data_IF_475840844162
#
_entry.id   IF_475840844162
#
_cell.length_a   1.000
_cell.length_b   1.000
_cell.length_c   1.000
_cell.angle_alpha   90.00
_cell.angle_beta   90.00
_cell.angle_gamma   90.00
#
_symmetry.space_group_name_H-M   'P 1'
#
loop_
_entity.id
_entity.type
_entity.pdbx_description
1 polymer ?
#
# COMPACT_ATOMS: atom_id res chain seq x y z
N UNK A 1 4.81 -4.72 -8.69
CA UNK A 1 4.29 -3.43 -8.56
C UNK A 1 3.75 -3.23 -7.02
N UNK A 2 4.34 -2.51 -6.38
CA UNK A 2 4.20 -2.36 -4.98
C UNK A 2 3.44 -1.26 -4.53
N UNK A 3 3.16 -0.06 -5.52
CA UNK A 3 2.41 1.29 -5.00
C UNK A 3 2.35 1.31 -6.19
N UNK A 4 0.77 2.13 -6.05
CA UNK A 4 -0.09 3.22 -7.32
C UNK A 4 -0.29 4.22 -7.02
N UNK A 5 -0.50 5.53 -7.55
CA UNK A 5 -1.10 6.87 -7.49
C UNK A 5 -2.02 6.80 -8.51
N UNK A 6 -3.16 7.31 -7.78
CA UNK A 6 -4.51 7.64 -8.87
C UNK A 6 -5.00 8.60 -8.28
N UNK A 7 -5.90 9.37 -9.51
CA UNK A 7 -6.46 10.51 -9.32
C UNK A 7 -8.06 9.99 -9.38
N UNK A 8 -8.87 10.47 -8.68
CA UNK A 8 -10.53 10.15 -8.57
C UNK A 8 -11.02 11.48 -8.45
N UNK A 9 -11.97 11.93 -9.48
CA UNK A 9 -12.77 12.98 -8.76
C UNK A 9 -11.76 14.51 -8.75
N UNK A 10 -10.83 14.49 -8.71
CA UNK A 10 -9.96 15.45 -8.74
C UNK A 10 -9.02 15.10 -7.24
N UNK A 11 -9.09 14.21 -6.29
CA UNK A 11 -8.41 13.74 -4.98
C UNK A 11 -7.41 12.48 -5.78
N UNK A 12 -6.96 12.94 -5.44
CA UNK A 12 -5.28 11.96 -5.08
C UNK A 12 -5.33 10.58 -4.21
N UNK A 13 -5.27 9.62 -4.76
CA UNK A 13 -5.16 8.50 -3.53
C UNK A 13 -3.87 7.67 -3.86
N UNK A 14 -3.49 6.56 -3.08
CA UNK A 14 -2.16 5.50 -3.10
C UNK A 14 -2.78 4.38 -3.05
N UNK A 15 -2.34 3.93 -3.31
CA UNK A 15 -2.82 2.25 -3.38
C UNK A 15 -1.71 1.17 -3.15
N UNK A 16 -1.40 0.69 -2.07
CA UNK A 16 0.01 -0.35 -1.59
C UNK A 16 -0.63 -1.40 -1.37
N UNK A 17 0.27 -2.76 -1.73
CA UNK A 17 0.11 -3.71 -0.90
C UNK A 17 0.29 -4.27 0.57
N UNK A 18 -0.50 -4.84 0.86
CA UNK A 18 -0.67 -5.47 2.83
C UNK A 18 -1.15 -6.52 2.62
N UNK A 19 -1.32 -6.99 3.84
CA UNK A 19 -1.59 -8.13 4.70
C UNK A 19 -3.01 -8.30 4.70
N UNK A 20 -3.68 -9.74 5.02
CA UNK A 20 -4.93 -9.67 4.87
C UNK A 20 -5.34 -8.83 6.43
N UNK A 21 -4.28 -9.16 7.63
CA UNK A 21 -4.49 -8.39 8.57
C UNK A 21 -4.57 -6.94 8.72
N UNK A 22 -3.55 -6.63 7.75
CA UNK A 22 -3.34 -4.79 7.82
C UNK A 22 -4.26 -4.10 7.54
N UNK A 23 -4.89 -5.05 6.04
CA UNK A 23 -6.04 -4.10 5.50
C UNK A 23 -7.11 -4.01 6.32
N UNK A 24 -7.56 -5.47 7.22
CA UNK A 24 -8.77 -5.42 7.55
C UNK A 24 -8.51 -4.28 9.20
N UNK A 25 -7.24 -4.38 9.78
CA UNK A 25 -7.06 -2.87 11.03
C UNK A 25 -7.11 -1.62 10.33
N UNK A 26 -6.70 -1.81 8.98
CA UNK A 26 -6.45 -0.40 8.76
C UNK A 26 -7.47 -0.02 7.63
N UNK A 27 -8.18 -0.51 7.72
CA UNK A 27 -9.91 -0.10 7.14
C UNK A 27 -10.51 0.31 7.92
N UNK A 28 -10.77 -0.60 9.06
CA UNK A 28 -11.21 -0.06 10.27
C UNK A 28 -11.01 0.95 11.23
N UNK A 29 -9.76 0.82 11.48
CA UNK A 29 -8.88 2.37 12.18
C UNK A 29 -9.27 3.22 11.46
N UNK A 30 -8.99 3.69 9.90
CA UNK A 30 -9.23 5.03 9.20
C UNK A 30 -9.98 4.82 8.34
N UNK A 31 -11.12 6.04 8.44
CA UNK A 31 -11.98 6.41 7.68
C UNK A 31 -11.49 6.89 6.28
N UNK A 32 -10.39 7.11 5.94
CA UNK A 32 -9.51 7.77 4.56
C UNK A 32 -9.35 6.56 4.07
N UNK A 33 -8.90 5.20 4.39
CA UNK A 33 -8.45 4.16 4.05
C UNK A 33 -9.42 2.84 3.74
N UNK A 34 -9.63 2.84 1.84
CA UNK A 34 -10.77 2.00 1.55
C UNK A 34 -9.83 0.44 1.62
N UNK A 35 -10.56 -0.69 0.93
CA UNK A 35 -9.79 -1.71 0.58
C UNK A 35 -9.40 -1.97 -0.83
N UNK A 36 -8.73 -2.24 -1.19
CA UNK A 36 -7.66 -2.28 -2.46
C UNK A 36 -8.72 -1.44 -3.44
N UNK A 37 -8.57 -0.27 -4.02
CA UNK A 37 -9.57 0.24 -5.49
C UNK A 37 -9.16 -0.48 -6.62
N UNK A 38 -9.92 -1.29 -7.86
CA UNK A 38 -9.53 -1.91 -8.91
C UNK A 38 -8.68 -3.01 -8.64
N UNK A 39 -8.27 -3.16 -6.95
CA UNK A 39 -7.20 -4.31 -7.12
C UNK A 39 -7.66 -5.73 -6.09
N UNK A 40 -7.43 -6.36 -5.61
CA UNK A 40 -7.30 -7.41 -4.88
C UNK A 40 -7.34 -6.96 -3.32
N UNK A 41 -8.95 -7.21 -3.31
CA UNK A 41 -9.72 -6.44 -1.69
C UNK A 41 -8.83 -7.05 -0.33
N UNK A 42 -8.38 -8.13 -0.70
CA UNK A 42 -7.61 -9.04 0.16
C UNK A 42 -6.37 -8.85 0.91
N UNK A 43 -5.57 -8.18 -0.78
CA UNK A 43 -4.54 -7.93 -0.08
C UNK A 43 -3.51 -6.31 -0.39
N UNK A 44 -4.34 -5.35 -0.91
CA UNK A 44 -4.30 -4.31 -1.42
C UNK A 44 -5.26 -3.03 -0.53
N UNK A 45 -5.01 -1.92 0.08
CA UNK A 45 -5.65 -0.79 0.44
C UNK A 45 -5.24 0.35 -0.36
N UNK A 46 -6.36 0.84 -0.23
CA UNK A 46 -5.87 2.78 -0.89
C UNK A 46 -6.27 3.98 -0.29
N UNK A 47 -5.28 4.71 -0.06
CA UNK A 47 -5.27 5.67 0.98
C UNK A 47 -5.57 7.39 0.19
N UNK A 48 -6.47 8.00 0.89
CA UNK A 48 -7.32 8.85 0.16
C UNK A 48 -6.47 10.16 1.51
N UNK A 49 -6.30 11.50 0.92
CA UNK A 49 -5.29 12.36 2.02
C UNK A 49 -6.32 12.71 2.88
N UNK A 50 -5.96 12.66 4.27
CA UNK A 50 -6.41 13.30 5.17
C UNK A 50 -5.70 13.83 6.20
N UNK A 51 -6.36 14.67 7.30
CA UNK A 51 -5.37 15.04 8.56
C UNK A 51 -5.27 13.71 9.49
N UNK A 52 -6.05 12.92 9.27
CA UNK A 52 -5.51 11.51 10.46
C UNK A 52 -4.15 11.29 10.34
N UNK A 53 -3.47 10.85 8.34
CA UNK A 53 -2.54 10.61 8.25
C UNK A 53 -1.10 11.21 8.42
N UNK A 54 -0.55 11.10 8.42
CA UNK A 54 0.70 11.42 8.42
C UNK A 54 1.84 11.10 7.50
N UNK A 55 3.07 11.99 6.92
CA UNK A 55 3.86 11.42 6.29
C UNK A 55 4.62 10.43 6.47
N UNK A 56 5.10 10.23 7.80
CA UNK A 56 5.36 9.01 8.60
C UNK A 56 4.86 7.95 8.11
N UNK A 57 3.49 7.74 8.62
CA UNK A 57 2.76 6.60 8.32
C UNK A 57 2.65 6.53 6.70
N UNK A 58 2.47 6.99 6.41
CA UNK A 58 2.82 6.51 4.64
C UNK A 58 3.93 6.20 4.13
N UNK A 59 4.93 6.59 4.26
CA UNK A 59 6.43 5.81 4.19
C UNK A 59 6.75 4.54 4.78
N UNK A 60 6.08 4.34 5.64
CA UNK A 60 6.39 3.12 6.67
C UNK A 60 5.33 2.09 5.75
N UNK A 61 4.29 2.89 5.45
CA UNK A 61 3.42 1.57 4.52
C UNK A 61 3.50 1.18 3.25
N UNK A 62 4.44 2.21 2.72
CA UNK A 62 4.80 1.92 1.38
C UNK A 62 6.39 1.07 2.02
N UNK A 63 7.23 1.30 2.71
CA UNK A 63 8.18 0.32 2.53
C UNK A 63 7.86 -0.93 2.68
N UNK A 64 6.57 -1.18 3.92
CA UNK A 64 5.63 -2.46 4.14
C UNK A 64 5.38 -3.53 3.01
N UNK A 65 4.81 -2.34 2.12
CA UNK A 65 4.45 -2.66 0.70
C UNK A 65 5.18 -3.14 -0.21
N UNK A 66 6.37 -2.28 -0.38
CA UNK A 66 7.79 -2.81 -0.81
C UNK A 66 8.24 -4.20 -0.73
N UNK A 67 8.46 -4.27 0.55
CA UNK A 67 9.06 -5.26 1.31
C UNK A 67 8.30 -6.71 1.06
N UNK A 68 6.61 -7.01 1.36
CA UNK A 68 6.05 -7.83 0.66
C UNK A 68 5.85 -8.45 -0.56
N UNK A 69 6.46 -7.53 -1.71
CA UNK A 69 6.29 -7.22 -2.73
C UNK A 69 8.01 -8.07 -2.98
N UNK A 70 9.22 -7.76 -2.62
CA UNK A 70 10.32 -8.37 -2.33
C UNK A 70 10.23 -9.62 -2.05
N UNK A 71 9.56 -10.14 -0.42
CA UNK A 71 9.83 -11.36 0.04
C UNK A 71 8.82 -12.50 -1.18
N UNK A 72 8.64 -12.05 -2.03
CA UNK A 72 7.70 -13.06 -3.43
C UNK A 72 8.92 -13.09 -4.16
N UNK A 73 9.85 -12.24 -4.80
CA UNK A 73 10.68 -12.76 -5.51
C UNK A 73 11.61 -13.49 -5.52
N UNK A 74 11.83 -14.03 -6.65
CA UNK A 74 13.07 -15.77 -6.49
C UNK A 74 14.56 -14.87 -6.09
N UNK A 75 15.44 -15.65 -5.73
CA UNK A 75 16.72 -15.41 -5.11
C UNK A 75 17.53 -14.48 -6.24
N UNK A 76 17.26 -15.12 -7.45
CA UNK A 76 18.32 -14.02 -8.80
C UNK A 76 17.53 -12.75 -8.39
N UNK A 77 15.92 -12.79 -9.17
CA UNK A 77 15.65 -11.14 -9.25
C UNK A 77 16.07 -10.50 -7.90
N UNK A 78 16.06 -11.02 -6.45
CA UNK A 78 16.27 -9.83 -5.68
C UNK A 78 17.81 -9.56 -5.85
N UNK A 79 18.66 -10.47 -6.30
CA UNK A 79 19.62 -9.92 -6.31
C UNK A 79 20.63 -9.52 -7.21
N UNK A 80 19.28 -8.67 -8.24
CA UNK A 80 19.70 -7.37 -8.91
C UNK A 80 18.94 -6.28 -8.69
N UNK A 81 18.54 -6.12 -7.50
CA UNK A 81 17.98 -4.93 -6.71
C UNK A 81 19.03 -4.39 -5.74
N UNK A 82 20.24 -5.22 -5.47
CA UNK A 82 21.64 -4.57 -4.18
C UNK A 82 22.78 -3.78 -5.43
N UNK A 83 22.47 -3.52 -6.28
CA UNK A 83 23.11 -2.88 -7.51
C UNK A 83 23.55 -1.15 -7.49
#
# INVERSE_FOLDING_TARGET
MFALIGCRDGQLSLTLKATPDDVTFLTEEFASIERGYHMNKKHWITIAPSQEITASMIEAWIDNSYSLVISKLTKIERSQLNN
#
